data_IF_600116174463
#
_entry.id   IF_600116174463
#
_cell.length_a   1.000
_cell.length_b   1.000
_cell.length_c   1.000
_cell.angle_alpha   90.00
_cell.angle_beta   90.00
_cell.angle_gamma   90.00
#
_symmetry.space_group_name_H-M   'P 1'
#
loop_
_entity.id
_entity.type
_entity.pdbx_description
1 polymer ?
#
# COMPACT_ATOMS: atom_id res chain seq x y z
N UNK A 1 1.36 21.17 30.14
CA UNK A 1 1.37 22.10 29.22
C UNK A 1 0.21 21.53 28.32
N UNK A 2 -1.34 21.83 28.02
CA UNK A 2 -1.91 21.39 27.19
C UNK A 2 -1.63 21.34 25.64
N UNK A 3 -1.66 20.01 25.12
CA UNK A 3 -1.11 19.61 24.19
C UNK A 3 -1.74 20.63 23.54
N UNK A 4 -1.26 21.28 22.35
CA UNK A 4 -2.08 21.85 21.01
C UNK A 4 -1.43 22.45 19.73
N UNK A 5 -1.98 22.10 19.08
CA UNK A 5 -1.67 21.91 17.48
C UNK A 5 -1.72 23.55 16.74
N UNK A 6 -0.88 24.26 16.27
CA UNK A 6 -0.77 25.53 15.56
C UNK A 6 -1.32 25.08 14.19
N UNK A 7 -2.23 25.69 13.75
CA UNK A 7 -2.74 25.70 11.96
C UNK A 7 -2.84 27.05 11.70
N UNK A 8 -1.95 26.65 10.60
CA UNK A 8 -2.12 28.00 9.27
C UNK A 8 -2.92 27.73 8.28
N UNK A 9 -4.08 28.45 8.18
CA UNK A 9 -4.49 28.28 7.19
C UNK A 9 -4.31 29.63 6.12
N UNK A 10 -4.74 29.25 4.87
CA UNK A 10 -4.44 29.55 3.55
C UNK A 10 -5.75 29.13 2.83
N UNK A 11 -6.31 30.16 1.76
CA UNK A 11 -7.10 29.73 0.70
C UNK A 11 -6.95 30.65 -0.80
N UNK A 12 -7.20 29.83 -1.88
CA UNK A 12 -7.32 30.48 -2.71
C UNK A 12 -8.18 31.80 -2.80
N UNK A 13 -7.88 32.79 -3.81
CA UNK A 13 -8.37 34.15 -4.07
C UNK A 13 -9.87 33.60 -5.16
N UNK A 14 -11.16 34.05 -4.99
CA UNK A 14 -12.33 33.61 -5.73
C UNK A 14 -12.73 34.92 -6.61
N UNK A 15 -12.40 36.17 -6.57
CA UNK A 15 -12.94 36.89 -7.60
C UNK A 15 -11.78 38.39 -7.52
N UNK A 16 -11.52 38.99 -8.88
CA UNK A 16 -10.72 40.07 -8.96
C UNK A 16 -11.22 41.48 -7.94
N UNK A 17 -9.85 41.49 -6.97
CA UNK A 17 -10.16 42.30 -5.60
C UNK A 17 -10.13 41.85 -4.28
N UNK A 18 -9.99 40.12 -4.39
CA UNK A 18 -9.93 39.17 -3.47
C UNK A 18 -8.79 39.12 -3.07
N UNK A 19 -7.68 39.30 -3.82
CA UNK A 19 -6.23 39.03 -3.96
C UNK A 19 -5.59 40.35 -2.98
N UNK A 20 -6.21 41.45 -2.33
CA UNK A 20 -5.57 42.59 -2.16
C UNK A 20 -4.86 42.47 -0.64
N UNK A 21 -5.37 41.58 -0.35
CA UNK A 21 -5.30 41.16 0.97
C UNK A 21 -4.80 39.29 1.64
N UNK A 22 -3.43 39.01 2.16
CA UNK A 22 -3.06 38.01 2.53
C UNK A 22 -4.41 37.06 3.17
N UNK A 23 -4.79 35.94 2.75
CA UNK A 23 -6.17 35.00 2.87
C UNK A 23 -5.17 34.24 4.23
N UNK A 24 -4.01 34.32 4.43
CA UNK A 24 -3.80 33.32 5.99
C UNK A 24 -4.44 33.61 7.17
N UNK A 25 -4.78 32.78 8.11
CA UNK A 25 -4.90 32.70 9.37
C UNK A 25 -4.38 31.73 9.98
N UNK A 26 -4.04 31.96 11.43
CA UNK A 26 -3.65 31.48 12.69
C UNK A 26 -4.42 30.90 13.54
N UNK A 27 -4.53 29.23 13.40
CA UNK A 27 -5.40 29.31 14.51
C UNK A 27 -4.40 28.04 15.52
N UNK A 28 -5.26 27.98 16.67
CA UNK A 28 -4.84 27.37 17.74
C UNK A 28 -6.07 26.26 18.21
N UNK A 29 -5.72 24.46 18.07
CA UNK A 29 -6.43 23.74 18.08
C UNK A 29 -5.99 22.99 19.77
N UNK A 30 -7.29 22.30 20.47
CA UNK A 30 -5.92 21.39 21.17
C UNK A 30 -5.41 20.23 20.38
N UNK A 31 -4.68 19.63 21.05
CA UNK A 31 -4.26 19.00 20.05
C UNK A 31 -5.61 17.13 19.83
N UNK A 32 -6.56 17.07 20.31
CA UNK A 32 -7.36 16.19 20.95
C UNK A 32 -8.53 16.63 20.16
N UNK A 33 -8.76 18.13 19.17
CA UNK A 33 -9.22 18.26 18.47
C UNK A 33 -9.26 17.53 16.84
N UNK A 34 -10.25 17.02 16.37
CA UNK A 34 -10.67 16.29 15.35
C UNK A 34 -10.22 17.03 13.55
N UNK A 35 -10.05 16.41 12.57
CA UNK A 35 -10.30 16.56 11.34
C UNK A 35 -11.70 17.47 11.06
N UNK A 36 -12.56 16.68 11.72
CA UNK A 36 -14.08 17.42 11.79
C UNK A 36 -14.16 18.80 12.19
N UNK A 37 -13.46 18.89 13.70
CA UNK A 37 -13.60 20.28 14.04
C UNK A 37 -12.97 21.22 13.01
N UNK A 38 -12.11 20.95 12.55
CA UNK A 38 -10.79 21.71 11.84
C UNK A 38 -11.68 21.81 10.28
N UNK A 39 -12.36 21.35 9.88
CA UNK A 39 -13.19 21.25 8.42
C UNK A 39 -14.42 21.86 8.74
N UNK A 40 -15.24 21.88 9.94
CA UNK A 40 -16.11 22.75 10.40
C UNK A 40 -16.01 24.32 9.83
N UNK A 41 -14.77 24.45 11.02
CA UNK A 41 -14.32 25.91 11.14
C UNK A 41 -14.10 26.18 10.11
N UNK A 42 -13.05 25.82 9.10
CA UNK A 42 -12.58 26.12 7.45
C UNK A 42 -14.03 26.36 6.69
N UNK A 43 -15.26 25.57 6.55
CA UNK A 43 -16.30 25.66 6.20
C UNK A 43 -16.71 27.35 6.54
N UNK A 44 -16.93 27.95 7.71
CA UNK A 44 -17.31 29.11 8.57
C UNK A 44 -16.24 30.16 8.04
N UNK A 45 -15.11 30.26 7.62
CA UNK A 45 -14.30 31.06 7.26
C UNK A 45 -14.42 31.27 5.64
N UNK A 46 -14.40 30.46 4.90
CA UNK A 46 -14.68 30.50 3.34
C UNK A 46 -15.76 30.96 3.24
N UNK A 47 -14.92 31.95 2.03
CA UNK A 47 -15.89 33.61 1.15
C UNK A 47 -17.38 32.97 0.43
N UNK A 48 -18.08 33.27 0.57
CA UNK A 48 -19.71 33.36 -0.03
C UNK A 48 -19.74 33.55 -1.12
N UNK A 49 -19.19 32.60 -2.32
CA UNK A 49 -19.04 33.01 -3.78
C UNK A 49 -21.08 32.92 -3.98
N UNK A 50 -21.56 33.41 -5.06
CA UNK A 50 -22.46 33.49 -6.26
C UNK A 50 -23.06 31.67 -6.89
N UNK A 51 -23.87 31.15 -6.74
CA UNK A 51 -23.46 29.61 -7.09
C UNK A 51 -23.31 28.39 -6.57
N UNK A 52 -22.93 27.53 -7.15
CA UNK A 52 -22.01 26.37 -6.46
C UNK A 52 -20.87 26.43 -6.58
N UNK A 53 -20.48 26.15 -5.18
CA UNK A 53 -19.13 26.16 -5.14
C UNK A 53 -18.38 25.12 -4.38
N UNK A 54 -16.72 25.04 -4.28
CA UNK A 54 -16.30 23.51 -3.85
C UNK A 54 -14.67 23.95 -3.67
N UNK A 55 -14.57 23.43 -2.57
CA UNK A 55 -13.46 23.78 -2.04
C UNK A 55 -12.42 22.19 -1.73
N UNK A 56 -11.46 22.58 -2.09
CA UNK A 56 -10.43 21.52 -1.68
C UNK A 56 -9.47 21.43 -0.37
N UNK A 57 -9.30 20.43 0.35
CA UNK A 57 -8.72 20.65 1.74
C UNK A 57 -7.81 20.14 1.70
N UNK A 58 -6.53 20.75 1.53
CA UNK A 58 -5.19 19.86 2.25
C UNK A 58 -4.41 20.13 3.30
N UNK A 59 -3.40 19.16 3.55
CA UNK A 59 -2.57 19.33 4.33
C UNK A 59 -1.25 19.92 3.46
N UNK A 60 -1.03 21.55 3.53
CA UNK A 60 0.39 21.66 2.46
C UNK A 60 2.02 21.48 3.12
N UNK A 61 2.22 20.58 2.62
CA UNK A 61 3.56 19.93 2.71
C UNK A 61 4.67 20.18 1.13
N UNK A 62 5.99 20.31 1.74
CA UNK A 62 7.12 20.30 0.45
C UNK A 62 7.12 19.05 0.16
N UNK A 63 6.82 17.65 1.01
CA UNK A 63 6.88 16.46 0.66
C UNK A 63 5.78 15.72 0.07
N UNK A 64 5.87 15.56 -1.06
CA UNK A 64 4.74 15.09 -1.65
C UNK A 64 3.96 13.70 -1.30
N UNK A 65 5.04 12.94 -0.58
CA UNK A 65 4.38 11.61 0.10
C UNK A 65 3.57 11.69 1.48
N UNK A 66 3.66 13.02 2.05
CA UNK A 66 3.19 13.47 3.08
C UNK A 66 2.22 14.30 3.12
N UNK A 67 1.62 14.97 2.00
CA UNK A 67 0.72 15.26 1.19
C UNK A 67 -0.79 15.13 2.39
N UNK A 68 -1.72 15.09 2.45
CA UNK A 68 -2.90 14.43 3.42
C UNK A 68 -3.98 15.54 2.76
N UNK A 69 -5.04 15.10 1.93
CA UNK A 69 -6.28 15.70 1.45
C UNK A 69 -7.08 15.26 2.51
N UNK A 70 -7.52 16.32 2.66
CA UNK A 70 -8.35 16.78 4.15
C UNK A 70 -10.35 16.30 4.38
N UNK A 71 -10.35 16.74 2.49
CA UNK A 71 -11.82 16.58 2.46
C UNK A 71 -11.98 17.88 1.26
N UNK A 72 -13.22 17.44 0.85
CA UNK A 72 -14.22 18.48 0.00
C UNK A 72 -15.73 18.93 0.64
N UNK A 73 -15.34 20.52 0.98
CA UNK A 73 -16.51 21.37 0.93
C UNK A 73 -16.85 21.85 -0.06
N UNK A 74 -18.34 21.40 0.03
CA UNK A 74 -19.20 22.31 -0.82
C UNK A 74 -20.67 23.09 -0.44
N UNK A 75 -20.50 24.25 -0.64
CA UNK A 75 -21.37 25.45 -0.48
C UNK A 75 -22.30 26.23 -1.47
N UNK A 76 -23.54 26.33 -0.97
CA UNK A 76 -24.66 26.49 -1.40
C UNK A 76 -25.24 27.91 -0.76
N UNK A 77 -24.36 29.21 -0.28
CA UNK A 77 -24.65 30.32 0.32
C UNK A 77 -25.82 31.25 -0.38
N UNK A 78 -25.76 31.20 -1.64
CA UNK A 78 -26.62 31.45 -2.35
C UNK A 78 -28.11 31.25 -1.99
N UNK A 79 -28.22 29.89 -1.85
CA UNK A 79 -29.34 29.32 -1.61
C UNK A 79 -29.62 29.07 0.16
N UNK A 80 -28.59 29.47 1.04
CA UNK A 80 -28.92 29.42 2.29
C UNK A 80 -28.48 28.10 2.61
N UNK A 81 -28.01 27.05 2.01
CA UNK A 81 -28.72 25.66 2.14
C UNK A 81 -27.33 25.23 3.34
N UNK A 82 -27.06 23.98 4.31
CA UNK A 82 -26.22 23.58 4.73
C UNK A 82 -24.80 23.56 3.99
N UNK A 83 -23.70 22.96 4.38
CA UNK A 83 -22.68 22.86 3.97
C UNK A 83 -22.60 21.66 3.85
N UNK A 84 -22.25 20.67 2.22
CA UNK A 84 -21.94 19.29 2.28
C UNK A 84 -20.52 19.35 2.59
N UNK A 85 -20.27 17.82 2.71
CA UNK A 85 -18.50 17.47 3.30
C UNK A 85 -18.39 16.32 2.23
N UNK A 86 -17.12 15.97 1.86
CA UNK A 86 -16.53 14.67 2.05
C UNK A 86 -15.13 14.37 1.97
N UNK A 87 -15.53 13.47 3.06
CA UNK A 87 -14.15 13.60 3.92
C UNK A 87 -12.91 12.11 3.28
N UNK A 88 -11.67 13.07 3.19
CA UNK A 88 -10.93 12.10 2.81
C UNK A 88 -9.72 11.20 3.70
N UNK A 89 -9.91 11.80 4.30
CA UNK A 89 -9.32 11.00 6.22
C UNK A 89 -10.68 11.01 7.19
N UNK A 90 -10.52 10.27 8.09
CA UNK A 90 -11.44 9.89 9.17
C UNK A 90 -11.39 10.71 9.98
N UNK A 91 -12.47 10.82 10.13
CA UNK A 91 -13.34 12.18 10.58
C UNK A 91 -12.31 12.24 12.24
N UNK A 92 -12.61 11.06 12.78
CA UNK A 92 -11.82 10.76 13.86
C UNK A 92 -10.65 11.51 14.12
N UNK A 93 -9.96 11.43 13.56
CA UNK A 93 -8.29 11.89 13.67
C UNK A 93 -8.17 12.97 14.07
N UNK A 94 -7.12 12.86 15.70
CA UNK A 94 -6.61 14.08 15.92
C UNK A 94 -5.79 14.69 15.22
N UNK A 95 -6.10 16.32 15.48
CA UNK A 95 -4.74 17.22 15.00
C UNK A 95 -3.80 16.80 15.38
N UNK A 96 -3.37 16.51 16.38
CA UNK A 96 -1.91 16.52 17.00
C UNK A 96 -1.54 14.76 16.08
N UNK A 97 -2.36 13.93 16.02
CA UNK A 97 -2.02 12.81 15.09
C UNK A 97 -1.63 13.23 13.73
N UNK A 98 -2.61 13.71 13.48
CA UNK A 98 -2.08 14.66 11.83
C UNK A 98 -1.09 15.46 11.98
N UNK A 99 -0.45 16.25 12.98
CA UNK A 99 0.83 17.13 12.67
C UNK A 99 1.95 16.04 12.92
N UNK A 100 1.95 14.81 13.48
CA UNK A 100 2.72 14.06 14.11
C UNK A 100 3.05 12.74 12.53
N UNK A 101 1.85 12.80 11.76
CA UNK A 101 2.16 12.22 10.39
C UNK A 101 2.43 12.62 9.55
N UNK A 102 2.34 14.49 9.44
CA UNK A 102 2.57 15.49 8.61
C UNK A 102 4.20 14.82 9.01
N UNK A 103 4.91 14.98 9.88
CA UNK A 103 6.00 15.91 10.70
C UNK A 103 6.32 16.97 10.43
N UNK A 104 5.35 17.75 10.71
CA UNK A 104 5.23 19.02 10.95
C UNK A 104 5.02 19.83 12.51
N UNK A 105 5.56 20.53 12.97
CA UNK A 105 5.31 21.24 14.37
C UNK A 105 3.83 22.38 14.37
N UNK A 106 3.61 22.83 12.99
CA UNK A 106 2.35 23.44 12.64
C UNK A 106 1.72 22.87 11.39
N UNK A 107 0.49 22.92 11.08
CA UNK A 107 -0.32 22.37 10.17
C UNK A 107 -0.37 23.07 9.17
N UNK A 108 0.37 23.48 7.88
CA UNK A 108 -0.05 24.38 7.42
C UNK A 108 -0.80 23.62 6.23
N UNK A 109 -2.26 24.60 6.25
CA UNK A 109 -3.59 24.11 5.29
C UNK A 109 -3.97 24.99 4.56
N UNK A 110 -3.95 23.64 3.60
CA UNK A 110 -4.26 25.09 2.00
C UNK A 110 -5.83 24.62 1.59
N UNK A 111 -6.95 25.23 1.39
CA UNK A 111 -8.24 25.44 0.94
C UNK A 111 -8.16 26.37 -0.66
N UNK A 112 -8.14 25.39 -1.36
CA UNK A 112 -8.13 25.35 -2.90
C UNK A 112 -9.57 25.57 -3.60
N UNK A 113 -10.01 26.65 -4.33
CA UNK A 113 -11.31 26.81 -4.64
C UNK A 113 -11.21 25.69 -6.21
N UNK A 114 -12.35 25.08 -5.89
CA UNK A 114 -12.99 24.40 -7.10
C UNK A 114 -13.37 25.37 -7.92
N UNK A 115 -12.96 25.15 -9.63
CA UNK A 115 -14.04 25.81 -10.54
C UNK A 115 -14.87 24.83 -11.78
N UNK A 116 -15.92 25.88 -12.18
CA UNK A 116 -16.25 24.98 -12.55
C UNK A 116 -17.86 24.17 -12.13
N UNK A 117 -17.29 22.51 -13.18
CA UNK A 117 -18.60 21.41 -12.86
C UNK A 117 -17.60 20.95 -11.35
N UNK A 118 -16.18 21.22 -10.87
CA UNK A 118 -15.74 20.52 -9.93
C UNK A 118 -16.06 21.55 -8.71
N UNK A 119 -16.25 22.13 -8.73
CA UNK A 119 -17.62 23.21 -7.72
C UNK A 119 -18.84 22.62 -6.82
N UNK A 120 -19.10 21.74 -7.54
CA UNK A 120 -20.43 21.05 -6.51
C UNK A 120 -20.37 19.40 -7.24
N UNK A 121 -20.88 18.88 -6.12
CA UNK A 121 -21.35 17.16 -6.44
C UNK A 121 -22.01 17.07 -7.58
N UNK A 122 -22.06 16.18 -8.59
CA UNK A 122 -22.76 16.11 -9.31
C UNK A 122 -22.93 14.64 -9.64
N UNK A 123 -24.87 14.36 -9.81
CA UNK A 123 -25.33 13.00 -9.66
C UNK A 123 -25.17 12.28 -11.21
N UNK A 124 -24.63 11.12 -11.22
CA UNK A 124 -24.44 10.25 -12.13
C UNK A 124 -24.71 10.64 -13.82
N UNK A 125 -26.35 11.12 -13.43
CA UNK A 125 -27.44 11.76 -14.66
C UNK A 125 -26.48 12.57 -15.16
N UNK A 126 -26.39 13.43 -14.33
CA UNK A 126 -25.84 14.66 -14.79
C UNK A 126 -24.30 14.69 -15.59
N UNK A 127 -23.68 13.76 -15.12
CA UNK A 127 -22.56 13.55 -15.99
C UNK A 127 -22.73 12.65 -17.04
N UNK A 128 -23.49 11.25 -17.29
CA UNK A 128 -23.88 10.49 -18.58
C UNK A 128 -24.83 11.28 -19.18
N UNK A 129 -25.46 12.43 -18.94
CA UNK A 129 -26.26 13.03 -19.79
C UNK A 129 -25.15 14.28 -20.20
N UNK A 130 -23.90 14.94 -19.31
CA UNK A 130 -23.13 15.64 -19.64
C UNK A 130 -22.34 15.68 -21.32
N UNK A 131 -21.76 17.05 -22.30
CA UNK A 131 -21.53 16.86 -23.52
C UNK A 131 -19.89 16.46 -23.22
N UNK A 132 -19.05 16.57 -21.91
CA UNK A 132 -18.14 15.70 -22.14
C UNK A 132 -18.10 14.15 -21.49
N UNK A 133 -19.23 13.74 -21.76
CA UNK A 133 -19.43 12.26 -21.94
C UNK A 133 -19.44 12.23 -22.78
N UNK A 134 -18.42 11.52 -23.38
CA UNK A 134 -17.93 10.37 -24.74
C UNK A 134 -18.86 8.73 -24.89
N UNK A 135 -19.53 8.50 -23.97
CA UNK A 135 -19.54 7.06 -23.80
C UNK A 135 -18.41 5.94 -24.32
N UNK A 136 -17.57 6.38 -24.45
CA UNK A 136 -16.39 5.37 -24.39
C UNK A 136 -16.23 4.22 -23.71
N UNK A 137 -16.39 3.11 -24.23
CA UNK A 137 -16.39 1.80 -22.99
C UNK A 137 -14.92 1.93 -23.45
N UNK A 138 -14.12 1.32 -22.28
CA UNK A 138 -12.80 0.84 -22.50
C UNK A 138 -12.99 -0.53 -23.77
N UNK A 139 -11.96 -0.55 -24.22
CA UNK A 139 -11.84 -1.85 -24.57
C UNK A 139 -11.35 -2.82 -23.72
N UNK A 140 -11.92 -3.68 -23.46
CA UNK A 140 -11.47 -5.00 -22.63
C UNK A 140 -10.22 -6.29 -23.40
N UNK A 141 -9.42 -5.86 -23.13
CA UNK A 141 -7.93 -6.28 -23.54
C UNK A 141 -8.37 -7.79 -22.72
N UNK A 142 -8.84 -8.61 -23.84
CA UNK A 142 -9.23 -10.33 -23.80
C UNK A 142 -8.00 -10.76 -23.73
N UNK A 143 -6.80 -10.03 -24.04
CA UNK A 143 -5.66 -11.08 -24.40
C UNK A 143 -4.82 -11.00 -22.86
N UNK A 144 -4.79 -9.71 -22.17
CA UNK A 144 -4.64 -9.54 -20.55
C UNK A 144 -5.15 -10.01 -19.28
N UNK A 145 -6.63 -9.74 -19.58
CA UNK A 145 -8.04 -10.35 -18.82
C UNK A 145 -7.76 -12.05 -18.96
N UNK A 146 -7.66 -12.17 -20.45
CA UNK A 146 -7.65 -13.84 -20.41
C UNK A 146 -6.30 -14.37 -19.92
N UNK A 147 -5.48 -13.75 -20.37
CA UNK A 147 -4.05 -14.17 -19.51
C UNK A 147 -4.02 -14.42 -18.15
N UNK A 148 -4.64 -12.93 -17.49
CA UNK A 148 -4.87 -13.41 -15.79
C UNK A 148 -6.18 -14.74 -15.53
N UNK A 149 -6.94 -14.26 -16.17
CA UNK A 149 -8.11 -15.46 -16.00
C UNK A 149 -7.50 -16.72 -16.13
N UNK A 150 -6.64 -17.36 -17.36
CA UNK A 150 -5.84 -18.55 -17.25
C UNK A 150 -4.97 -19.03 -16.42
N UNK A 151 -4.42 -17.19 -15.05
CA UNK A 151 -3.04 -17.81 -13.86
C UNK A 151 -4.21 -18.56 -13.26
N UNK A 152 -3.37 -19.76 -12.18
CA UNK A 152 -4.11 -20.73 -11.08
C UNK A 152 -3.68 -19.88 -10.08
N UNK A 153 -4.31 -19.10 -9.68
CA UNK A 153 -4.17 -18.07 -8.60
C UNK A 153 -4.27 -18.98 -7.41
N UNK A 154 -5.00 -19.94 -7.35
CA UNK A 154 -4.83 -20.93 -6.32
C UNK A 154 -3.13 -21.58 -6.19
N UNK A 155 -2.63 -22.12 -7.52
CA UNK A 155 -1.18 -22.33 -7.56
C UNK A 155 -0.01 -21.26 -6.95
N UNK A 156 -0.10 -19.99 -7.32
CA UNK A 156 0.30 -18.61 -6.98
C UNK A 156 0.83 -18.44 -5.67
N UNK A 157 -0.98 -18.91 -4.93
CA UNK A 157 -0.86 -18.37 -3.75
C UNK A 157 -0.42 -19.45 -2.92
N UNK A 158 -0.49 -20.45 -3.30
CA UNK A 158 0.71 -21.67 -2.70
C UNK A 158 1.74 -21.54 -2.64
N UNK A 159 2.40 -21.23 -3.88
CA UNK A 159 4.01 -20.89 -3.66
C UNK A 159 4.15 -19.39 -3.08
N UNK A 160 3.42 -18.52 -2.69
CA UNK A 160 3.31 -17.47 -1.66
C UNK A 160 3.52 -17.98 -0.14
N UNK A 161 2.64 -18.72 -0.10
CA UNK A 161 2.81 -19.53 1.32
C UNK A 161 3.90 -20.31 1.15
N UNK A 162 4.71 -21.34 0.66
CA UNK A 162 6.04 -21.53 0.80
C UNK A 162 6.93 -20.72 0.88
N UNK A 163 7.00 -19.64 0.12
CA UNK A 163 7.37 -18.40 0.21
C UNK A 163 7.86 -17.97 1.51
N UNK A 164 6.68 -17.71 1.90
CA UNK A 164 7.04 -17.08 3.50
C UNK A 164 7.18 -18.02 4.46
N UNK A 165 6.85 -19.33 4.16
CA UNK A 165 7.23 -20.60 4.91
C UNK A 165 8.50 -20.47 5.42
N UNK A 166 9.44 -20.46 4.25
CA UNK A 166 10.78 -20.27 4.34
C UNK A 166 11.33 -18.84 4.54
N UNK A 167 10.87 -17.83 4.58
CA UNK A 167 11.24 -16.88 4.55
C UNK A 167 12.35 -16.54 5.74
N UNK A 168 11.58 -16.92 6.97
CA UNK A 168 12.50 -17.10 8.80
C UNK A 168 13.58 -17.21 8.39
N UNK A 169 13.46 -18.62 8.44
CA UNK A 169 14.54 -19.50 7.96
C UNK A 169 15.95 -18.85 7.40
N UNK A 170 15.51 -18.67 6.20
CA UNK A 170 16.68 -18.17 5.98
C UNK A 170 16.83 -16.82 6.30
N UNK A 171 16.22 -15.43 6.63
CA UNK A 171 16.88 -14.77 7.31
C UNK A 171 17.40 -15.07 8.80
N UNK A 172 17.26 -15.75 9.26
CA UNK A 172 18.00 -16.11 10.54
C UNK A 172 19.60 -16.83 9.98
N UNK A 173 19.53 -17.35 8.70
CA UNK A 173 20.77 -17.88 8.78
C UNK A 173 21.32 -16.82 7.85
N UNK A 174 21.28 -16.08 7.14
CA UNK A 174 21.74 -15.03 7.04
C UNK A 174 22.16 -14.08 7.74
N UNK A 175 21.42 -13.95 9.24
CA UNK A 175 22.18 -12.83 10.13
C UNK A 175 23.14 -13.74 10.60
N UNK A 176 23.17 -15.20 11.15
CA UNK A 176 24.42 -16.02 11.80
C UNK A 176 25.33 -16.23 10.95
N UNK A 177 25.01 -16.62 9.34
CA UNK A 177 26.34 -17.29 8.36
C UNK A 177 27.02 -16.07 8.41
N UNK A 178 26.37 -14.51 8.03
CA UNK A 178 27.23 -13.11 7.07
C UNK A 178 27.21 -12.34 7.97
N UNK A 179 25.62 -11.94 8.12
CA UNK A 179 25.95 -10.75 8.77
C UNK A 179 26.65 -10.52 10.46
N UNK A 180 26.85 -11.71 11.32
CA UNK A 180 27.52 -11.73 12.36
C UNK A 180 29.11 -12.13 12.45
N UNK A 181 29.80 -11.86 11.51
CA UNK A 181 30.93 -11.79 10.65
C UNK A 181 31.37 -10.87 11.17
N UNK A 182 32.67 -10.37 11.43
CA UNK A 182 33.28 -8.89 11.66
C UNK A 182 34.14 -8.33 10.20
N UNK A 183 33.98 -9.34 9.04
CA UNK A 183 34.45 -8.94 7.85
C UNK A 183 33.24 -9.52 6.45
N UNK A 184 32.92 -9.10 5.68
CA UNK A 184 32.01 -9.55 4.68
C UNK A 184 32.90 -10.54 4.04
N UNK A 185 32.30 -11.95 3.22
CA UNK A 185 32.62 -12.63 3.08
C UNK A 185 33.37 -12.07 1.07
N UNK A 186 34.52 -13.22 1.07
CA UNK A 186 34.98 -12.82 -0.05
C UNK A 186 34.22 -12.86 -1.61
N UNK A 187 34.46 -11.33 -1.97
CA UNK A 187 33.45 -11.64 -3.70
C UNK A 187 32.34 -10.99 -3.13
N UNK A 188 31.81 -10.73 -2.35
CA UNK A 188 30.92 -9.40 -1.63
C UNK A 188 30.30 -8.10 -2.66
N UNK A 189 32.04 -7.47 -2.49
CA UNK A 189 32.26 -6.21 -3.42
C UNK A 189 31.65 -5.95 -4.97
N UNK A 190 32.44 -7.39 -5.52
CA UNK A 190 31.45 -7.97 -6.72
C UNK A 190 30.09 -8.14 -6.43
N UNK A 191 29.32 -9.00 -5.94
CA UNK A 191 28.14 -9.15 -5.46
C UNK A 191 27.28 -7.87 -6.19
N UNK A 192 27.96 -6.80 -4.57
CA UNK A 192 27.08 -4.97 -4.38
C UNK A 192 27.35 -4.87 -6.13
N UNK A 193 28.46 -4.55 -6.86
CA UNK A 193 28.62 -4.04 -8.02
C UNK A 193 27.94 -4.22 -9.27
N UNK A 194 27.95 -5.40 -9.11
CA UNK A 194 27.24 -6.54 -10.49
C UNK A 194 25.67 -5.85 -10.52
N UNK A 195 25.27 -6.04 -9.18
CA UNK A 195 23.42 -6.32 -8.94
C UNK A 195 22.87 -4.56 -8.37
N UNK A 196 24.40 -3.75 -8.54
CA UNK A 196 23.81 -1.98 -8.01
C UNK A 196 22.62 -1.65 -8.54
N UNK A 197 22.66 -1.64 -9.75
CA UNK A 197 21.50 -0.87 -11.08
C UNK A 197 19.92 -1.90 -10.30
N UNK A 198 20.01 -3.02 -9.44
CA UNK A 198 18.99 -3.54 -9.23
C UNK A 198 18.66 -3.08 -7.90
N UNK A 199 19.64 -2.56 -6.89
CA UNK A 199 19.20 -1.77 -5.82
C UNK A 199 19.03 -0.85 -6.06
N UNK A 200 19.35 0.74 -6.65
CA UNK A 200 18.23 1.48 -6.92
C UNK A 200 16.91 1.90 -6.94
N UNK A 201 16.01 0.32 -7.58
CA UNK A 201 14.94 0.33 -7.33
C UNK A 201 14.71 -0.66 -6.11
N UNK A 202 15.19 -1.56 -5.89
CA UNK A 202 14.34 -2.36 -4.80
C UNK A 202 14.40 -1.77 -3.19
N UNK A 203 15.64 -0.55 -3.53
CA UNK A 203 15.82 -0.11 -1.51
C UNK A 203 14.71 0.81 -1.09
N UNK A 204 13.84 0.36 -0.75
CA UNK A 204 12.58 1.14 -0.02
C UNK A 204 12.42 1.04 1.41
N UNK A 205 11.77 1.86 1.84
CA UNK A 205 11.82 2.01 3.81
C UNK A 205 11.15 0.69 4.59
N UNK A 206 10.33 -0.29 3.47
CA UNK A 206 10.41 -0.88 4.21
C UNK A 206 11.40 -2.17 3.90
N UNK A 207 11.92 -2.40 3.36
CA UNK A 207 13.62 -2.99 3.11
C UNK A 207 13.94 -2.53 4.78
N UNK A 208 14.18 -1.17 4.72
CA UNK A 208 15.19 -0.83 6.29
C UNK A 208 14.61 -2.02 7.38
N UNK A 209 12.92 -2.38 7.56
CA UNK A 209 12.90 -2.75 8.26
C UNK A 209 13.34 -4.76 8.83
N UNK A 210 13.49 -5.24 7.35
CA UNK A 210 13.90 -6.25 6.95
C UNK A 210 15.83 -6.30 7.32
N UNK A 211 16.25 -5.09 7.03
CA UNK A 211 17.80 -4.79 7.39
C UNK A 211 17.84 -4.59 9.09
N UNK A 212 16.95 -4.30 9.62
CA UNK A 212 17.04 -3.81 11.08
C UNK A 212 16.79 -5.66 11.74
N UNK A 213 16.17 -6.32 11.59
CA UNK A 213 16.03 -7.50 11.72
C UNK A 213 17.04 -8.48 11.46
N UNK A 214 17.94 -7.68 10.36
CA UNK A 214 19.68 -8.81 10.23
C UNK A 214 20.30 -8.30 11.20
N UNK A 215 20.48 -7.31 11.23
CA UNK A 215 21.41 -6.52 12.43
C UNK A 215 20.84 -6.47 13.44
N UNK A 216 19.88 -7.33 14.39
CA UNK A 216 19.21 -7.54 15.17
C UNK A 216 18.78 -6.04 16.09
N UNK A 217 18.29 -4.82 15.33
CA UNK A 217 18.23 -3.83 16.06
C UNK A 217 16.90 -3.60 15.92
N UNK A 218 16.17 -2.81 16.56
CA UNK A 218 14.75 -2.16 16.47
C UNK A 218 14.29 -2.01 15.51
N UNK A 219 14.84 -0.51 14.87
CA UNK A 219 14.98 0.30 13.72
C UNK A 219 16.27 0.13 13.13
N UNK A 220 16.47 -0.27 11.88
CA UNK A 220 17.62 -0.15 11.00
C UNK A 220 17.62 1.87 9.72
N UNK A 221 17.01 2.76 10.90
CA UNK A 221 16.98 4.23 10.47
C UNK A 221 18.69 4.94 11.32
N UNK A 222 19.08 6.06 10.66
CA UNK A 222 20.16 6.99 10.91
C UNK A 222 20.33 7.20 12.44
N UNK A 223 19.55 7.06 12.93
CA UNK A 223 19.54 7.72 14.76
C UNK A 223 20.00 6.31 15.39
N UNK A 224 18.94 5.25 15.31
CA UNK A 224 19.02 4.07 16.09
C UNK A 224 20.62 3.17 15.59
N UNK A 225 21.25 3.30 13.86
CA UNK A 225 22.50 2.71 13.49
C UNK A 225 23.24 3.74 13.77
N UNK A 226 23.79 5.32 14.14
CA UNK A 226 24.15 5.93 15.13
C UNK A 226 24.74 5.22 16.84
N UNK A 227 23.42 5.31 17.23
CA UNK A 227 23.50 4.70 18.48
C UNK A 227 24.18 3.09 18.87
N UNK A 228 24.36 2.52 17.80
CA UNK A 228 24.84 1.11 17.66
C UNK A 228 26.20 1.49 17.49
N UNK A 229 27.27 1.04 18.31
CA UNK A 229 28.81 1.09 18.16
C UNK A 229 29.18 0.09 16.66
N UNK A 230 28.47 -0.94 16.58
CA UNK A 230 28.26 -2.00 15.23
C UNK A 230 28.90 -1.37 14.06
N UNK A 231 28.01 -0.08 13.52
CA UNK A 231 28.04 0.53 12.45
C UNK A 231 29.45 1.09 12.15
N UNK A 232 30.03 1.95 13.36
CA UNK A 232 31.69 2.15 13.10
C UNK A 232 32.73 1.17 12.82
N UNK A 233 32.32 -0.02 13.41
CA UNK A 233 33.46 -1.19 13.92
C UNK A 233 33.19 -2.34 12.66
N UNK A 234 32.32 -1.91 11.88
CA UNK A 234 31.98 -3.35 11.05
C UNK A 234 31.42 -2.55 9.22
N UNK A 235 31.71 -1.32 8.87
CA UNK A 235 30.57 -1.10 8.38
C UNK A 235 30.43 -1.07 6.70
N UNK A 236 31.40 -2.22 6.18
CA UNK A 236 30.89 -3.44 5.16
C UNK A 236 29.94 -4.12 5.59
N UNK A 237 30.01 -4.89 6.50
CA UNK A 237 28.63 -6.03 6.44
C UNK A 237 27.70 -5.22 7.07
N UNK A 238 27.75 -4.06 7.84
CA UNK A 238 26.29 -3.12 8.08
C UNK A 238 25.86 -2.64 6.30
N UNK A 239 26.66 -2.56 5.13
CA UNK A 239 26.58 -2.13 4.24
C UNK A 239 26.00 -2.96 2.99
N UNK A 240 26.18 -4.79 3.68
CA UNK A 240 25.78 -5.79 3.12
C UNK A 240 24.73 -6.06 3.62
N UNK A 241 24.40 -5.77 4.36
CA UNK A 241 23.39 -6.12 5.82
C UNK A 241 21.85 -5.12 4.66
N UNK A 242 21.96 -4.22 4.55
CA UNK A 242 20.90 -3.15 3.89
C UNK A 242 21.03 -3.71 2.12
N UNK A 243 21.50 -4.19 1.83
CA UNK A 243 22.07 -5.07 0.27
C UNK A 243 20.86 -6.43 0.52
N UNK A 244 21.32 -7.07 1.57
CA UNK A 244 20.40 -8.79 1.33
C UNK A 244 19.07 -8.04 1.75
N UNK A 245 18.97 -7.11 2.56
CA UNK A 245 17.60 -6.81 3.02
C UNK A 245 16.67 -5.98 2.19
N UNK A 246 17.20 -5.40 1.02
CA UNK A 246 16.77 -5.26 -0.09
C UNK A 246 15.61 -5.86 -1.10
N UNK A 247 16.91 -7.46 -1.24
CA UNK A 247 16.34 -8.17 -2.01
C UNK A 247 15.45 -9.18 -1.26
N UNK A 248 16.00 -9.37 0.05
CA UNK A 248 14.85 -10.16 1.15
C UNK A 248 13.20 -9.46 1.01
N UNK A 249 13.21 -7.91 0.87
CA UNK A 249 12.08 -7.41 0.90
C UNK A 249 11.40 -7.68 -0.37
N UNK A 250 12.03 -7.79 -1.28
CA UNK A 250 11.32 -8.03 -2.93
C UNK A 250 11.05 -9.72 -3.36
N UNK A 251 11.66 -10.38 -2.43
CA UNK A 251 11.31 -12.14 -2.60
C UNK A 251 9.84 -12.38 -2.34
N UNK A 252 9.25 -11.54 -1.22
CA UNK A 252 7.48 -11.82 -1.46
C UNK A 252 6.68 -11.19 -2.74
N UNK A 253 7.56 -10.37 -4.05
CA UNK A 253 6.48 -9.60 -4.60
C UNK A 253 7.05 -10.27 -5.69
N UNK A 254 5.68 -10.10 -6.94
CA UNK A 254 5.99 -9.90 -7.89
C UNK A 254 5.53 -11.40 -8.61
N UNK A 255 5.87 -11.58 -9.69
CA UNK A 255 5.38 -12.99 -10.78
C UNK A 255 6.09 -14.30 -10.40
N UNK A 256 5.69 -15.56 -10.52
CA UNK A 256 6.12 -16.91 -10.03
C UNK A 256 6.26 -17.54 -11.95
N UNK A 257 6.30 -16.25 -13.05
CA UNK A 257 7.33 -16.86 -14.35
C UNK A 257 8.32 -16.99 -13.70
N UNK A 258 9.15 -17.78 -14.85
CA UNK A 258 10.43 -18.14 -14.13
C UNK A 258 11.20 -16.82 -15.23
N UNK A 259 12.46 -16.49 -14.30
CA UNK A 259 12.82 -15.28 -14.72
C UNK A 259 11.92 -13.64 -14.80
N UNK A 260 10.77 -13.84 -14.33
CA UNK A 260 9.91 -12.78 -13.50
C UNK A 260 10.66 -11.75 -12.64
N UNK A 261 11.35 -12.51 -12.13
CA UNK A 261 12.18 -11.67 -11.04
C UNK A 261 13.46 -11.81 -11.15
N UNK A 262 14.85 -11.10 -12.25
CA UNK A 262 15.45 -11.29 -12.48
C UNK A 262 16.39 -11.29 -11.50
N UNK A 263 16.71 -10.36 -11.13
CA UNK A 263 17.08 -9.73 -9.62
C UNK A 263 17.02 -10.66 -8.33
N UNK A 264 16.50 -12.35 -8.31
CA UNK A 264 16.20 -12.88 -7.62
C UNK A 264 17.24 -13.63 -7.90
N UNK A 265 17.67 -14.25 -8.72
CA UNK A 265 18.93 -15.33 -9.40
C UNK A 265 20.15 -15.37 -8.73
N UNK A 266 20.49 -13.55 -9.15
CA UNK A 266 22.07 -13.62 -8.46
C UNK A 266 22.04 -13.67 -7.15
N UNK A 267 20.71 -13.15 -6.18
CA UNK A 267 20.45 -13.26 -4.91
C UNK A 267 20.95 -14.47 -4.44
N UNK A 268 20.12 -15.86 -4.52
CA UNK A 268 20.22 -16.90 -4.39
C UNK A 268 20.94 -17.53 -4.85
N UNK A 269 22.18 -17.39 -6.00
CA UNK A 269 22.99 -17.77 -5.99
C UNK A 269 23.89 -17.37 -5.32
N UNK A 270 24.35 -16.37 -5.05
CA UNK A 270 24.71 -15.44 -3.72
C UNK A 270 24.61 -16.39 -2.26
N UNK A 271 23.72 -16.27 -1.73
CA UNK A 271 23.43 -17.49 -0.43
C UNK A 271 23.89 -18.23 -1.06
N UNK A 272 23.66 -19.54 -1.90
CA UNK A 272 24.15 -20.54 -2.30
C UNK A 272 25.91 -21.08 -2.27
N UNK A 273 26.56 -20.01 -3.07
CA UNK A 273 27.77 -19.62 -2.81
C UNK A 273 28.49 -19.41 -1.36
N UNK A 274 27.59 -19.01 -0.23
CA UNK A 274 27.89 -19.83 0.61
C UNK A 274 27.75 -20.08 1.38
N UNK A 275 27.02 -21.18 0.64
CA UNK A 275 26.88 -22.50 1.60
C UNK A 275 25.56 -23.06 1.96
N UNK A 276 24.31 -21.82 1.83
CA UNK A 276 23.28 -21.43 2.14
C UNK A 276 22.54 -22.63 1.56
N UNK A 277 22.04 -23.62 1.79
CA UNK A 277 20.91 -24.83 0.65
C UNK A 277 19.47 -24.27 0.10
N UNK A 278 19.31 -24.14 -0.68
CA UNK A 278 18.07 -23.50 -1.60
C UNK A 278 16.98 -24.41 -1.11
N UNK A 279 16.01 -24.08 -0.40
CA UNK A 279 14.58 -25.20 -0.58
C UNK A 279 13.63 -25.33 -1.96
N UNK A 280 13.34 -26.20 -2.40
CA UNK A 280 12.67 -26.02 -3.50
C UNK A 280 12.20 -24.97 -4.03
N UNK A 281 11.26 -24.38 -2.95
CA UNK A 281 10.61 -23.17 -3.55
C UNK A 281 11.30 -21.70 -3.95
N UNK A 282 13.08 -21.99 -3.22
CA UNK A 282 13.59 -20.56 -3.70
C UNK A 282 14.06 -21.03 -5.11
N UNK A 283 14.57 -22.40 -5.44
CA UNK A 283 14.78 -22.75 -6.53
C UNK A 283 14.07 -22.70 -7.66
N UNK A 284 12.49 -22.63 -7.34
CA UNK A 284 11.78 -21.50 -8.29
C UNK A 284 12.33 -19.98 -8.23
N UNK A 285 12.30 -19.80 -7.21
CA UNK A 285 12.76 -18.29 -7.27
C UNK A 285 13.59 -17.40 -8.03
N UNK A 286 14.85 -18.46 -7.82
CA UNK A 286 16.03 -17.93 -8.48
C UNK A 286 15.90 -18.53 -9.87
N UNK A 287 15.12 -18.82 -10.89
CA UNK A 287 14.51 -19.41 -11.82
C UNK A 287 15.26 -20.27 -12.34
N UNK A 288 15.81 -21.13 -11.57
CA UNK A 288 16.51 -22.64 -11.61
C UNK A 288 15.59 -23.74 -12.32
N UNK A 289 13.91 -23.50 -11.49
CA UNK A 289 13.28 -24.44 -12.07
C UNK A 289 12.03 -23.99 -11.83
N UNK A 290 11.08 -24.25 -12.94
CA UNK A 290 9.92 -23.51 -13.00
C UNK A 290 8.99 -23.93 -12.16
N UNK A 291 7.55 -23.09 -12.27
CA UNK A 291 6.82 -23.53 -10.69
C UNK A 291 6.21 -24.65 -11.18
N UNK A 292 5.93 -25.25 -12.66
CA UNK A 292 5.53 -26.41 -13.10
C UNK A 292 6.51 -27.49 -12.77
N UNK A 293 7.66 -27.22 -12.52
CA UNK A 293 8.49 -28.44 -12.20
C UNK A 293 8.59 -28.72 -10.60
N UNK A 294 8.12 -27.87 -9.89
CA UNK A 294 8.30 -27.54 -8.18
C UNK A 294 7.19 -28.97 -8.30
N UNK A 295 7.42 -30.15 -7.45
CA UNK A 295 6.88 -31.43 -6.61
C UNK A 295 6.04 -30.65 -5.78
N UNK A 296 4.81 -31.70 -5.75
CA UNK A 296 4.22 -31.26 -4.80
C UNK A 296 4.06 -32.64 -3.93
N UNK A 297 3.29 -32.92 -2.82
CA UNK A 297 3.18 -33.74 -2.24
C UNK A 297 1.57 -34.50 -2.81
N UNK A 298 1.37 -35.69 -2.70
CA UNK A 298 -0.04 -36.38 -2.84
C UNK A 298 -1.03 -35.86 -1.90
N UNK A 299 -1.00 -35.47 -0.98
CA UNK A 299 -1.85 -34.71 -0.09
C UNK A 299 -1.37 -33.21 -0.32
N UNK A 300 -0.94 -31.96 -1.14
CA UNK A 300 -0.46 -31.03 -1.14
C UNK A 300 -1.71 -31.15 -2.50
N UNK A 301 -1.70 -31.60 -3.45
CA UNK A 301 -2.24 -31.67 -5.05
C UNK A 301 -3.87 -31.88 -4.42
N UNK A 302 -4.14 -33.20 -3.53
CA UNK A 302 -5.22 -33.32 -3.00
C UNK A 302 -6.00 -31.73 -2.57
N UNK A 303 -5.21 -31.26 -1.63
CA UNK A 303 -5.73 -29.83 -0.96
C UNK A 303 -5.85 -28.98 -2.13
N UNK A 304 -5.10 -28.78 -3.03
CA UNK A 304 -5.33 -27.70 -3.95
C UNK A 304 -6.37 -27.66 -4.82
N UNK A 305 -6.12 -29.08 -5.49
CA UNK A 305 -7.53 -29.47 -6.23
C UNK A 305 -8.85 -29.22 -5.75
N UNK A 306 -8.84 -29.31 -3.84
CA UNK A 306 -10.19 -29.21 -3.12
C UNK A 306 -10.49 -27.52 -3.18
N UNK A 307 -9.29 -26.73 -2.79
CA UNK A 307 -9.24 -24.88 -3.08
C UNK A 307 -9.71 -25.00 -4.10
N UNK A 308 -9.45 -25.39 -5.41
CA UNK A 308 -9.89 -25.18 -6.54
C UNK A 308 -11.73 -25.27 -6.83
N UNK A 309 -11.67 -26.13 -6.34
CA UNK A 309 -13.66 -26.92 -6.29
C UNK A 309 -14.45 -26.18 -5.70
N UNK A 310 -13.56 -25.29 -4.39
CA UNK A 310 -14.83 -24.66 -3.67
C UNK A 310 -14.46 -23.33 -4.06
N UNK A 311 -13.41 -22.79 -5.02
CA UNK A 311 -13.25 -21.63 -5.29
C UNK A 311 -14.25 -21.43 -6.77
N UNK A 312 -14.68 -22.63 -7.28
CA UNK A 312 -15.75 -22.73 -8.48
C UNK A 312 -17.05 -22.53 -8.12
N UNK A 313 -17.00 -23.61 -6.65
CA UNK A 313 -18.66 -23.74 -6.03
C UNK A 313 -18.98 -21.94 -5.59
N UNK A 314 -17.85 -21.08 -4.97
CA UNK A 314 -18.04 -19.91 -4.65
C UNK A 314 -18.61 -18.95 -5.49
N UNK A 315 -18.14 -19.16 -7.20
CA UNK A 315 -18.33 -18.02 -8.02
C UNK A 315 -20.23 -18.46 -8.53
N UNK A 316 -19.97 -20.19 -8.26
CA UNK A 316 -21.32 -20.50 -9.21
C UNK A 316 -22.85 -19.73 -8.13
N UNK A 317 -22.45 -19.94 -6.99
CA UNK A 317 -23.27 -19.44 -5.58
C UNK A 317 -23.30 -17.90 -6.25
N UNK A 318 -22.55 -17.04 -6.37
CA UNK A 318 -22.29 -15.36 -6.46
C UNK A 318 -23.00 -15.21 -7.78
N UNK A 319 -22.75 -16.08 -8.44
CA UNK A 319 -23.29 -15.98 -10.39
C UNK A 319 -25.17 -16.38 -10.13
N UNK A 320 -25.26 -17.50 -9.35
CA UNK A 320 -26.89 -17.54 -8.86
C UNK A 320 -27.72 -16.62 -8.24
N UNK A 321 -26.87 -16.03 -7.39
CA UNK A 321 -27.72 -15.17 -6.53
C UNK A 321 -27.38 -13.77 -6.97
N UNK A 322 -26.57 -13.62 -7.59
CA UNK A 322 -26.79 -11.63 -7.97
C UNK A 322 -26.86 -12.17 -9.75
N UNK A 323 -26.82 -12.48 -10.14
CA UNK A 323 -27.40 -12.43 -11.51
C UNK A 323 -28.31 -13.33 -12.23
N UNK A 324 -28.15 -14.86 -11.80
CA UNK A 324 -28.91 -15.66 -12.85
C UNK A 324 -30.62 -15.43 -11.33
N UNK A 325 -30.10 -14.68 -10.63
CA UNK A 325 -31.34 -14.99 -9.65
C UNK A 325 -32.31 -16.23 -9.42
N UNK A 326 -31.04 -17.29 -9.25
CA UNK A 326 -31.77 -18.79 -9.25
C UNK A 326 -31.87 -19.12 -7.71
N UNK A 327 -31.33 -17.95 -6.69
CA UNK A 327 -30.59 -18.40 -5.24
C UNK A 327 -31.58 -17.39 -4.78
N UNK A 328 -31.79 -17.83 -3.33
CA UNK A 328 -32.70 -16.83 -2.67
C UNK A 328 -31.18 -17.06 -1.34
N UNK A 329 -31.59 -15.72 -0.46
CA UNK A 329 -31.02 -14.91 0.41
C UNK A 329 -30.30 -15.73 1.09
N UNK A 330 -31.01 -16.24 2.02
CA UNK A 330 -30.89 -17.28 3.04
C UNK A 330 -30.52 -18.65 2.66
N UNK A 331 -30.70 -18.95 1.37
CA UNK A 331 -30.12 -20.17 0.63
C UNK A 331 -28.63 -19.88 0.27
N UNK A 332 -28.53 -18.53 -0.51
CA UNK A 332 -26.80 -18.02 -0.69
C UNK A 332 -25.90 -18.02 0.74
N UNK A 333 -26.57 -17.44 1.71
CA UNK A 333 -25.69 -17.28 2.86
C UNK A 333 -25.27 -18.38 3.78
N UNK A 334 -26.28 -19.55 4.06
CA UNK A 334 -26.05 -20.80 4.19
C UNK A 334 -24.84 -21.83 3.42
N UNK A 335 -24.97 -21.53 2.01
CA UNK A 335 -24.66 -22.09 1.31
C UNK A 335 -22.91 -21.81 1.07
N UNK A 336 -23.03 -20.67 1.24
CA UNK A 336 -21.52 -19.66 1.20
C UNK A 336 -20.61 -19.93 2.67
N UNK A 337 -21.56 -19.88 3.49
CA UNK A 337 -20.83 -20.49 4.90
C UNK A 337 -20.05 -21.35 4.94
N UNK A 338 -21.03 -22.21 4.75
CA UNK A 338 -20.18 -23.72 4.58
C UNK A 338 -19.19 -23.60 3.76
N UNK A 339 -18.77 -23.11 2.39
CA UNK A 339 -17.38 -22.80 1.73
C UNK A 339 -16.57 -21.98 2.50
N UNK A 340 -16.81 -21.13 2.99
CA UNK A 340 -16.10 -19.95 3.60
C UNK A 340 -15.64 -21.02 4.61
N UNK A 341 -15.75 -21.70 5.52
CA UNK A 341 -15.15 -22.64 6.32
C UNK A 341 -14.58 -23.43 6.18
N UNK A 342 -14.48 -23.96 5.20
CA UNK A 342 -13.42 -25.35 4.65
C UNK A 342 -12.88 -24.35 3.83
N UNK A 343 -12.87 -23.67 3.15
CA UNK A 343 -11.65 -22.78 2.77
C UNK A 343 -10.99 -21.98 3.61
N UNK A 344 -11.07 -21.93 5.10
CA UNK A 344 -10.73 -21.51 6.23
C UNK A 344 -9.93 -22.28 6.57
N UNK A 345 -10.76 -23.77 7.13
CA UNK A 345 -9.83 -24.77 7.48
C UNK A 345 -8.43 -25.28 6.47
N UNK A 346 -8.47 -24.84 4.75
CA UNK A 346 -7.49 -25.52 4.35
C UNK A 346 -6.30 -24.64 3.65
N UNK A 347 -6.42 -22.76 5.00
CA UNK A 347 -5.43 -21.86 5.15
C UNK A 347 -5.90 -20.71 4.62
N UNK A 348 -6.88 -20.59 3.31
CA UNK A 348 -7.56 -19.58 2.60
C UNK A 348 -8.74 -18.56 3.37
N UNK A 349 -8.14 -17.44 2.67
CA UNK A 349 -8.84 -16.23 2.87
C UNK A 349 -10.70 -16.95 2.19
N UNK A 350 -11.51 -16.73 3.05
CA UNK A 350 -12.93 -16.91 2.33
C UNK A 350 -13.45 -16.09 1.32
N UNK A 351 -13.39 -14.62 1.75
CA UNK A 351 -13.52 -13.86 0.95
C UNK A 351 -14.87 -13.45 1.58
N UNK A 352 -15.65 -11.78 1.32
CA UNK A 352 -16.77 -11.27 1.71
C UNK A 352 -17.83 -12.05 1.11
N UNK A 353 -18.75 -11.99 2.48
CA UNK A 353 -20.05 -12.93 2.23
C UNK A 353 -21.08 -12.05 1.18
#
# INVERSE_FOLDING_TARGET
MTDTVKVTLNRNSVAMGDDVESHRVFWIFPGSATVDDLLVEISRYLPGVAGPVGWFVDVNTDDQLRRRELGLIYTRDDLRQPAQFCRLVTGSTTLGDLARMAKLPDLDVYARYLTWDMGRPLALSEVTGGPTYTGAQPAKLESEAAAQAKTDWVLDRELDRRAAAVAAARREWIRTNIVSGSTPPPGTEVFIARNFHYLADLHCPASMNVAAQLLGTDEARYKNLEETTDFDARPAVVTLALVLAAFEWNTTRGSWQAGGRPYLKPYFEYLAGRGYRLSPIEHVMAGHITAAQLKFSADDTTRLDRIRQLRNLQYQLRMNRYYNKTLADDQYRTAIASVHAELSELGELPGPV
#
